data_IF_666374781161
#
_entry.id   IF_666374781161
#
_cell.length_a   1.000
_cell.length_b   1.000
_cell.length_c   1.000
_cell.angle_alpha   90.00
_cell.angle_beta   90.00
_cell.angle_gamma   90.00
#
_symmetry.space_group_name_H-M   'P 1'
#
loop_
_entity.id
_entity.type
_entity.pdbx_description
1 polymer ?
#
# COMPACT_ATOMS: atom_id res chain seq x y z
N UNK A 1 -5.26 18.90 18.33
CA UNK A 1 -5.20 17.27 18.63
C UNK A 1 -4.24 16.93 18.88
N UNK A 2 -4.22 16.40 20.50
CA UNK A 2 -3.14 16.16 21.28
C UNK A 2 -2.46 15.15 20.75
N UNK A 3 -1.60 14.96 19.86
CA UNK A 3 -1.09 13.70 19.31
C UNK A 3 -0.03 13.19 20.32
N UNK A 4 -0.79 12.21 21.37
CA UNK A 4 -0.02 10.89 21.81
C UNK A 4 0.73 10.08 21.36
N UNK A 5 2.35 10.35 21.20
CA UNK A 5 3.36 9.86 21.02
C UNK A 5 3.72 8.80 21.65
N UNK A 6 2.92 8.40 22.44
CA UNK A 6 3.51 7.10 23.36
C UNK A 6 2.69 5.62 22.65
N UNK A 7 1.94 6.38 21.48
CA UNK A 7 1.47 4.86 21.29
C UNK A 7 1.93 4.75 19.45
N UNK A 8 3.21 4.90 19.24
CA UNK A 8 3.48 4.94 17.68
C UNK A 8 4.86 4.59 18.08
N UNK A 9 4.97 3.32 17.59
CA UNK A 9 6.58 2.48 17.53
C UNK A 9 7.43 3.25 15.92
N UNK A 10 7.88 4.69 16.84
CA UNK A 10 8.98 5.37 15.68
C UNK A 10 9.64 4.34 15.25
N UNK A 11 10.90 3.71 15.43
CA UNK A 11 11.50 2.67 15.18
C UNK A 11 10.68 2.03 13.40
N UNK A 12 9.48 1.52 13.92
CA UNK A 12 8.60 0.64 13.00
C UNK A 12 8.74 2.08 11.99
N UNK A 13 8.63 3.24 12.18
CA UNK A 13 7.79 3.68 10.46
C UNK A 13 8.94 4.53 10.11
N UNK A 14 10.06 4.42 11.26
CA UNK A 14 11.82 4.49 10.08
C UNK A 14 12.10 3.44 9.06
N UNK A 15 12.06 2.36 9.79
CA UNK A 15 12.01 1.12 8.67
C UNK A 15 11.48 0.97 7.87
N UNK A 16 9.92 1.35 8.21
CA UNK A 16 9.11 1.57 7.04
C UNK A 16 9.15 2.74 6.23
N UNK A 17 9.62 3.90 6.45
CA UNK A 17 10.26 4.62 5.28
C UNK A 17 11.22 4.35 4.69
N UNK A 18 12.29 3.87 5.35
CA UNK A 18 13.52 3.25 4.44
C UNK A 18 13.28 2.13 3.29
N UNK A 19 12.32 1.43 3.74
CA UNK A 19 11.89 0.23 3.24
C UNK A 19 10.91 0.80 1.73
N UNK A 20 10.10 1.82 1.62
CA UNK A 20 9.68 2.35 0.97
C UNK A 20 10.42 3.33 -0.03
N UNK A 21 11.45 3.65 0.52
CA UNK A 21 12.31 4.44 -0.32
C UNK A 21 13.34 3.54 -1.14
N UNK A 22 14.03 2.73 -0.77
CA UNK A 22 14.54 1.49 -1.70
C UNK A 22 13.48 0.89 -2.63
N UNK A 23 12.68 0.81 -2.81
CA UNK A 23 11.49 0.64 -3.60
C UNK A 23 11.40 1.69 -4.14
N UNK A 24 11.02 2.48 -3.79
CA UNK A 24 11.31 3.72 -4.98
C UNK A 24 12.47 3.93 -5.71
N UNK A 25 13.40 3.64 -4.89
CA UNK A 25 15.24 3.87 -5.81
C UNK A 25 14.89 2.51 -6.85
N UNK A 26 14.82 1.37 -6.46
CA UNK A 26 14.40 0.15 -7.23
C UNK A 26 13.79 0.52 -8.74
N UNK A 27 12.79 0.80 -8.08
CA UNK A 27 11.88 1.12 -9.51
C UNK A 27 12.15 1.75 -10.18
N UNK A 28 12.34 3.30 -9.60
CA UNK A 28 12.78 4.89 -10.12
C UNK A 28 14.49 4.56 -11.38
N UNK A 29 14.66 3.75 -11.31
CA UNK A 29 16.00 3.19 -11.98
C UNK A 29 15.69 3.02 -13.52
N UNK A 30 14.12 2.37 -13.99
CA UNK A 30 13.52 1.77 -14.42
C UNK A 30 12.76 3.78 -15.14
N UNK A 31 12.54 4.08 -14.79
CA UNK A 31 11.93 5.37 -15.77
C UNK A 31 13.18 6.96 -15.26
N UNK A 32 14.41 6.73 -14.56
CA UNK A 32 15.30 7.90 -14.57
C UNK A 32 16.41 7.25 -15.23
N UNK A 33 16.92 6.11 -15.96
CA UNK A 33 17.89 5.28 -16.07
C UNK A 33 18.62 5.39 -14.80
N UNK A 34 20.67 5.76 -15.12
CA UNK A 34 21.33 5.21 -14.47
C UNK A 34 21.65 6.38 -13.19
N UNK A 35 20.84 7.29 -12.83
CA UNK A 35 20.86 8.66 -11.72
C UNK A 35 21.40 7.59 -10.68
N UNK A 36 21.15 6.35 -10.51
CA UNK A 36 21.33 5.03 -8.86
C UNK A 36 22.53 4.27 -9.46
N UNK A 37 23.14 4.47 -10.48
CA UNK A 37 24.93 3.76 -10.54
C UNK A 37 25.84 3.90 -9.66
N UNK A 38 25.94 4.74 -8.48
CA UNK A 38 26.77 5.04 -7.66
C UNK A 38 27.27 3.40 -6.55
N UNK A 39 26.38 2.62 -6.51
CA UNK A 39 26.27 1.53 -5.59
C UNK A 39 26.47 0.60 -6.39
N UNK A 40 27.12 -0.20 -7.21
CA UNK A 40 27.12 -2.08 -8.00
C UNK A 40 27.69 -2.81 -7.11
N UNK A 41 27.78 -2.57 -5.61
CA UNK A 41 28.33 -3.58 -4.79
C UNK A 41 27.29 -4.08 -3.65
N UNK A 42 26.07 -3.62 -3.69
CA UNK A 42 25.26 -4.31 -2.20
C UNK A 42 24.22 -4.87 -2.88
N UNK A 43 24.30 -6.11 -2.25
CA UNK A 43 22.72 -6.47 -2.59
C UNK A 43 22.06 -5.55 -1.64
N UNK A 44 21.05 -4.92 -2.45
CA UNK A 44 19.64 -3.86 -1.82
C UNK A 44 18.86 -5.06 -1.48
N UNK A 45 18.96 -5.02 0.34
CA UNK A 45 17.45 -5.52 0.79
C UNK A 45 16.55 -4.93 -0.22
N UNK A 46 16.01 -6.39 -0.30
CA UNK A 46 14.57 -6.29 -0.92
C UNK A 46 13.43 -5.47 0.28
N UNK A 47 12.98 -3.83 -0.58
CA UNK A 47 12.46 -3.07 0.02
C UNK A 47 11.38 -3.70 0.01
N UNK A 48 10.61 -4.60 -1.01
CA UNK A 48 9.56 -4.63 -0.88
C UNK A 48 9.16 -5.76 0.28
N UNK A 49 10.09 -6.93 0.17
CA UNK A 49 9.71 -7.94 0.80
C UNK A 49 9.49 -6.94 2.75
N UNK A 50 10.94 -6.13 2.98
CA UNK A 50 11.04 -5.79 3.95
C UNK A 50 9.62 -4.48 4.82
N UNK A 51 9.02 -4.22 4.03
CA UNK A 51 7.93 -3.32 4.10
C UNK A 51 6.71 -4.01 4.36
N UNK A 52 6.48 -5.41 3.46
CA UNK A 52 5.61 -6.07 3.79
C UNK A 52 6.01 -6.91 5.38
N UNK A 53 6.87 -7.47 5.62
CA UNK A 53 7.28 -7.91 6.85
C UNK A 53 6.85 -6.49 7.96
N UNK A 54 7.16 -5.46 8.10
CA UNK A 54 7.33 -4.57 8.85
C UNK A 54 5.61 -3.90 8.62
N UNK A 55 4.93 -3.93 7.91
CA UNK A 55 3.36 -3.68 7.36
C UNK A 55 2.97 -5.21 8.41
N UNK A 56 2.95 -6.09 8.00
CA UNK A 56 2.19 -7.53 8.83
C UNK A 56 2.49 -7.01 10.58
N UNK A 57 3.69 -6.55 10.63
CA UNK A 57 3.80 -7.02 11.94
C UNK A 57 2.72 -5.69 13.28
N UNK A 58 2.71 -4.63 12.14
CA UNK A 58 1.94 -3.62 12.39
C UNK A 58 0.67 -3.97 12.72
N UNK A 59 -0.23 -4.44 11.56
CA UNK A 59 -1.33 -4.67 11.15
C UNK A 59 -1.85 -6.17 12.38
N UNK A 60 -0.84 -7.12 12.24
CA UNK A 60 -0.73 -8.08 13.59
C UNK A 60 -1.03 -7.81 14.71
N UNK A 61 -0.13 -6.45 15.23
CA UNK A 61 -0.32 -6.19 16.45
C UNK A 61 -1.67 -5.44 16.99
N UNK A 62 -2.10 -4.75 15.74
CA UNK A 62 -3.57 -3.89 15.58
C UNK A 62 -4.50 -5.13 16.12
N UNK A 63 -4.61 -6.02 15.15
CA UNK A 63 -5.45 -7.48 15.45
C UNK A 63 -5.51 -7.80 16.77
N UNK A 64 -4.60 -8.28 17.30
CA UNK A 64 -4.08 -8.53 18.42
C UNK A 64 -5.01 -8.00 19.32
N UNK A 65 -4.56 -6.64 19.59
CA UNK A 65 -4.90 -5.35 20.67
C UNK A 65 -6.53 -5.68 20.67
N UNK A 66 -6.98 -5.32 19.51
CA UNK A 66 -8.98 -5.53 18.83
C UNK A 66 -9.04 -7.01 20.01
N UNK A 67 -8.32 -7.92 19.26
CA UNK A 67 -9.07 -9.13 20.09
C UNK A 67 -9.02 -9.54 21.83
N UNK A 68 -7.48 -8.73 22.14
CA UNK A 68 -7.87 -8.47 23.92
C UNK A 68 -9.14 -7.74 24.14
N UNK A 69 -9.66 -6.55 23.54
CA UNK A 69 -9.91 -5.79 24.07
C UNK A 69 -11.52 -6.22 24.18
N UNK A 70 -11.95 -7.03 22.83
CA UNK A 70 -13.08 -7.61 22.63
C UNK A 70 -13.61 -9.17 23.31
N UNK A 71 -12.62 -9.33 24.50
CA UNK A 71 -12.67 -10.61 24.83
C UNK A 71 -12.82 -11.59 23.74
N UNK A 72 -12.20 -11.72 22.29
CA UNK A 72 -12.40 -12.54 21.67
C UNK A 72 -12.53 -11.91 20.25
N UNK A 73 -11.91 -12.99 19.04
CA UNK A 73 -12.92 -12.68 17.78
C UNK A 73 -13.89 -12.70 17.59
N UNK A 74 -14.76 -11.50 17.52
CA UNK A 74 -16.18 -11.62 17.03
C UNK A 74 -16.42 -11.08 15.46
N UNK A 75 -16.86 -12.05 14.21
CA UNK A 75 -17.45 -11.94 13.36
C UNK A 75 -17.31 -10.26 12.86
N UNK A 76 -18.25 -9.64 13.90
CA UNK A 76 -18.35 -8.49 13.92
C UNK A 76 -17.47 -7.27 14.34
N UNK A 77 -16.12 -7.79 14.61
CA UNK A 77 -15.07 -7.07 15.34
C UNK A 77 -13.94 -7.15 13.97
N UNK A 78 -14.21 -8.26 13.22
CA UNK A 78 -12.82 -8.78 11.93
C UNK A 78 -13.77 -7.63 10.76
N UNK A 79 -15.33 -7.63 10.52
CA UNK A 79 -15.62 -7.02 9.48
C UNK A 79 -15.84 -5.74 10.20
N UNK A 80 -15.44 -5.08 10.90
CA UNK A 80 -15.48 -3.54 11.32
C UNK A 80 -14.20 -3.10 11.16
N UNK A 81 -12.91 -3.89 11.44
CA UNK A 81 -11.65 -3.76 11.10
C UNK A 81 -11.14 -4.19 9.52
N UNK A 82 -11.53 -4.65 8.79
CA UNK A 82 -11.58 -4.92 7.25
C UNK A 82 -12.40 -3.70 6.61
N UNK A 83 -13.42 -3.23 7.31
CA UNK A 83 -14.35 -2.03 6.77
C UNK A 83 -13.33 -0.73 6.74
N UNK A 84 -12.80 -0.34 7.96
CA UNK A 84 -12.27 0.73 8.22
C UNK A 84 -11.02 0.72 7.24
N UNK A 85 -10.35 -0.48 6.71
CA UNK A 85 -9.07 -0.68 6.01
C UNK A 85 -9.61 -0.52 4.52
N UNK A 86 -11.05 -1.04 3.94
CA UNK A 86 -10.72 -0.97 2.68
C UNK A 86 -11.38 0.46 2.46
N UNK A 87 -12.29 1.15 3.28
CA UNK A 87 -12.57 2.63 2.98
C UNK A 87 -10.95 3.64 3.28
N UNK A 88 -10.42 2.82 3.41
CA UNK A 88 -9.23 3.53 3.59
C UNK A 88 -8.36 3.99 1.94
N UNK A 89 -8.57 2.62 1.49
CA UNK A 89 -7.72 2.10 0.30
C UNK A 89 -8.55 1.75 -1.22
N UNK A 90 -10.00 1.68 -0.89
CA UNK A 90 -10.92 1.72 -1.83
C UNK A 90 -11.23 3.66 -3.02
N UNK A 91 -11.28 4.18 -1.74
CA UNK A 91 -11.51 5.53 -2.55
C UNK A 91 -10.77 5.91 -2.76
N UNK A 92 -9.20 5.82 -2.63
CA UNK A 92 -8.11 6.26 -3.46
C UNK A 92 -7.77 5.83 -4.69
N UNK A 93 -8.25 4.37 -4.51
CA UNK A 93 -7.61 3.16 -5.54
C UNK A 93 -9.26 3.95 -6.79
N UNK A 94 -10.13 3.76 -6.12
CA UNK A 94 -11.23 4.61 -7.45
C UNK A 94 -11.40 6.00 -7.96
N UNK A 95 -10.73 6.62 -7.07
CA UNK A 95 -10.12 7.76 -7.67
C UNK A 95 -8.99 8.11 -8.86
N UNK A 96 -8.21 6.85 -8.67
CA UNK A 96 -7.33 7.02 -9.57
C UNK A 96 -7.93 6.24 -10.95
N UNK A 97 -8.38 5.41 -10.76
CA UNK A 97 -8.74 4.49 -11.34
C UNK A 97 -10.22 5.48 -12.77
N UNK A 98 -10.65 6.26 -11.70
CA UNK A 98 -11.89 7.11 -12.79
C UNK A 98 -10.94 8.14 -13.51
N UNK A 99 -9.63 8.49 -12.01
CA UNK A 99 -9.30 9.35 -13.23
C UNK A 99 -8.60 9.24 -14.02
N UNK A 100 -7.86 7.91 -14.45
CA UNK A 100 -6.70 7.26 -15.76
C UNK A 100 -7.91 7.12 -17.12
N UNK A 101 -9.25 6.71 -16.20
CA UNK A 101 -10.07 6.44 -17.45
C UNK A 101 -10.62 8.10 -18.18
N UNK A 102 -11.03 9.19 -17.67
CA UNK A 102 -11.17 9.93 -18.18
C UNK A 102 -10.07 10.80 -18.41
N UNK A 103 -8.78 10.97 -18.17
CA UNK A 103 -7.87 11.44 -18.86
C UNK A 103 -7.75 10.69 -20.49
N UNK A 104 -7.82 9.46 -20.46
CA UNK A 104 -8.00 8.35 -21.19
C UNK A 104 -9.13 9.09 -22.76
N UNK A 105 -9.99 9.12 -22.09
CA UNK A 105 -11.36 9.24 -22.70
C UNK A 105 -11.30 10.81 -23.32
N UNK A 106 -10.99 11.68 -22.76
CA UNK A 106 -10.26 13.29 -23.19
C UNK A 106 -9.45 13.14 -24.32
N UNK A 107 -8.54 12.23 -24.48
CA UNK A 107 -7.12 11.92 -25.26
C UNK A 107 -6.34 12.89 -24.75
N UNK A 108 -6.43 12.79 -23.87
CA UNK A 108 -4.90 13.38 -22.70
C UNK A 108 -3.62 12.69 -22.60
N UNK A 109 -4.07 11.45 -22.20
CA UNK A 109 -3.29 10.22 -22.20
C UNK A 109 -3.81 9.47 -23.62
N UNK A 110 -2.51 8.66 -24.09
CA UNK A 110 -2.12 7.41 -24.98
C UNK A 110 -3.26 6.53 -24.33
N UNK A 111 -4.16 5.83 -24.77
CA UNK A 111 -4.15 4.30 -23.98
C UNK A 111 -5.64 3.29 -24.25
N UNK A 112 -5.87 2.40 -24.03
CA UNK A 112 -7.22 1.28 -24.79
C UNK A 112 -8.10 1.20 -23.78
N UNK A 113 -9.17 2.01 -23.39
CA UNK A 113 -10.15 1.67 -22.82
C UNK A 113 -10.98 0.50 -22.77
N UNK A 114 -10.82 -0.49 -23.98
CA UNK A 114 -11.25 -1.69 -24.22
C UNK A 114 -10.13 -2.84 -22.99
N UNK A 115 -9.00 -2.09 -22.78
CA UNK A 115 -8.52 -2.97 -21.42
C UNK A 115 -9.04 -3.05 -20.26
N UNK A 116 -9.94 -2.22 -19.92
CA UNK A 116 -10.64 -1.82 -18.85
C UNK A 116 -11.82 -2.90 -18.60
N UNK A 117 -11.11 -4.01 -17.87
CA UNK A 117 -12.57 -4.97 -17.46
C UNK A 117 -13.51 -4.57 -16.18
N UNK A 118 -14.10 -5.32 -16.01
CA UNK A 118 -15.45 -4.81 -15.05
C UNK A 118 -14.67 -5.56 -13.55
N UNK A 119 -13.53 -6.53 -13.65
CA UNK A 119 -12.46 -6.94 -12.55
C UNK A 119 -11.73 -5.55 -11.87
N UNK A 120 -12.02 -4.84 -12.63
CA UNK A 120 -10.97 -3.60 -12.13
C UNK A 120 -11.91 -2.94 -11.16
N UNK A 121 -13.25 -2.77 -11.30
CA UNK A 121 -14.08 -1.94 -10.41
C UNK A 121 -14.93 -3.22 -9.35
N UNK A 122 -14.58 -4.15 -9.45
CA UNK A 122 -14.20 -5.14 -8.06
C UNK A 122 -13.65 -5.32 -7.09
N UNK A 123 -12.57 -4.85 -8.09
CA UNK A 123 -10.85 -4.60 -7.47
C UNK A 123 -10.64 -6.23 -6.92
N UNK A 124 -10.92 -6.96 -8.03
CA UNK A 124 -10.64 -8.22 -8.31
C UNK A 124 -9.41 -9.07 -9.37
N UNK A 125 -8.99 -7.84 -10.10
CA UNK A 125 -8.23 -7.83 -11.49
C UNK A 125 -6.72 -8.74 -10.73
N UNK A 126 -6.12 -8.64 -9.50
CA UNK A 126 -4.96 -9.51 -9.07
C UNK A 126 -5.36 -10.96 -8.74
N UNK A 127 -6.74 -11.30 -8.96
CA UNK A 127 -6.90 -12.72 -8.64
C UNK A 127 -7.02 -13.20 -9.69
N UNK A 128 -7.15 -12.88 -11.20
CA UNK A 128 -7.74 -13.69 -12.11
C UNK A 128 -7.40 -13.12 -13.30
#
# INVERSE_FOLDING_TARGET
MNVNYKARVYGLDLFRAFAIFVVVMAHGRLLAGDMFEFMPFIPWVDGVELFFVLSGFLIGSILIKVMYKEEGLSRASLLNFWKRRWFRTLPNYYLILISNILLVYFGILEGDLKGVDYKFFLFIHNFT
#
